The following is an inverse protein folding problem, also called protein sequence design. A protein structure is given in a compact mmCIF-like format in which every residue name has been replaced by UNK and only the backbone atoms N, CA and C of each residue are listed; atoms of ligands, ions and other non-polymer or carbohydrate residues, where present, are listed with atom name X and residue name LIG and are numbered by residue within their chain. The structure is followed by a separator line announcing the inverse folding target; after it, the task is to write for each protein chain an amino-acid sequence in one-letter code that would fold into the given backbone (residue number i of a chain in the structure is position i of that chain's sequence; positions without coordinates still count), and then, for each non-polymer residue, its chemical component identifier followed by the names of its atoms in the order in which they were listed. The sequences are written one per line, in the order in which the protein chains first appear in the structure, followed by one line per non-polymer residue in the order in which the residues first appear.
data_IF_299392077613
#
_entry.id   IF_299392077613
#
_cell.length_a   1.000
_cell.length_b   1.000
_cell.length_c   1.000
_cell.angle_alpha   90.00
_cell.angle_beta   90.00
_cell.angle_gamma   90.00
#
_symmetry.space_group_name_H-M   'P 1'
#
loop_
_entity.id
_entity.type
_entity.pdbx_description
1 polymer ?
#
# COMPACT_ATOMS: atom_id res chain seq x y z
N UNK A 1 -13.31 14.04 17.33
CA UNK A 1 -12.29 13.31 16.33
C UNK A 1 -11.67 14.15 16.52
N UNK A 2 -10.14 13.76 17.29
CA UNK A 2 -8.65 15.17 16.95
C UNK A 2 -7.80 13.87 17.46
N UNK A 3 -6.27 14.95 17.08
CA UNK A 3 -4.98 14.59 17.95
C UNK A 3 -4.58 13.14 17.10
N UNK A 4 -4.84 12.92 15.90
CA UNK A 4 -3.86 11.93 15.40
C UNK A 4 -2.81 11.35 15.40
N UNK A 5 -2.12 10.25 15.94
CA UNK A 5 -0.73 10.02 15.81
C UNK A 5 -0.84 8.25 14.78
N UNK A 6 0.13 8.26 14.38
CA UNK A 6 0.90 6.88 14.44
C UNK A 6 2.17 6.16 15.16
N UNK A 7 2.38 5.08 15.33
CA UNK A 7 3.42 4.77 16.29
C UNK A 7 4.73 5.18 15.42
N UNK A 8 4.66 4.67 14.25
CA UNK A 8 5.74 5.01 13.59
C UNK A 8 5.94 5.66 11.60
N UNK A 9 7.18 5.84 11.56
CA UNK A 9 6.90 6.60 10.03
C UNK A 9 7.01 6.18 8.88
N UNK A 10 7.69 4.59 9.10
CA UNK A 10 7.56 3.61 7.83
C UNK A 10 7.13 1.92 8.60
N UNK A 11 6.60 1.65 7.46
CA UNK A 11 6.36 0.10 7.68
C UNK A 11 6.52 -1.18 6.83
N UNK A 12 7.18 -2.47 7.20
CA UNK A 12 7.56 -3.18 6.24
C UNK A 12 6.49 -4.72 6.72
N UNK A 13 6.74 -5.72 6.05
CA UNK A 13 6.13 -7.10 6.06
C UNK A 13 6.22 -7.66 7.53
N UNK A 14 5.61 -8.06 8.13
CA UNK A 14 5.62 -8.49 9.47
C UNK A 14 5.54 -7.69 10.71
N UNK A 15 5.65 -6.20 10.48
CA UNK A 15 5.18 -5.70 10.99
C UNK A 15 3.45 -5.30 11.96
N UNK A 16 3.31 -4.34 13.00
CA UNK A 16 2.15 -3.90 13.53
C UNK A 16 2.41 -2.05 13.14
N UNK A 17 1.08 -1.91 12.70
CA UNK A 17 0.93 -0.24 12.37
C UNK A 17 0.02 0.19 13.81
N UNK A 18 -0.14 1.45 14.58
CA UNK A 18 -1.14 1.78 15.67
C UNK A 18 -1.31 2.79 15.46
N UNK A 19 -2.54 3.12 15.23
CA UNK A 19 -3.32 4.72 14.71
C UNK A 19 -4.04 5.27 15.84
N UNK A 20 -3.49 6.22 16.53
CA UNK A 20 -4.06 6.48 17.94
C UNK A 20 -4.96 7.70 17.71
N UNK A 21 -5.80 8.17 18.50
CA UNK A 21 -6.49 9.40 18.49
C UNK A 21 -7.54 9.39 19.24
N UNK A 22 -7.81 10.76 19.58
CA UNK A 22 -9.11 11.37 20.85
C UNK A 22 -10.07 11.22 20.33
N UNK A 23 -10.96 10.98 20.94
CA UNK A 23 -12.72 10.62 20.88
C UNK A 23 -12.87 11.80 21.96
N UNK A 24 -14.15 12.27 21.50
CA UNK A 24 -14.82 13.09 22.73
C UNK A 24 -16.40 13.19 22.24
N UNK A 25 -16.99 13.11 23.09
CA UNK A 25 -18.70 13.14 22.92
C UNK A 25 -18.81 14.52 23.38
N UNK A 26 -19.38 15.09 22.62
CA UNK A 26 -19.65 16.42 22.53
C UNK A 26 -21.25 16.76 22.93
N UNK A 27 -22.02 15.74 22.75
CA UNK A 27 -23.72 15.86 23.56
C UNK A 27 -23.74 15.85 24.55
N UNK A 28 -24.99 15.79 25.02
CA UNK A 28 -25.44 16.30 26.17
C UNK A 28 -25.68 14.65 26.74
N UNK A 29 -25.62 13.96 26.30
CA UNK A 29 -26.29 12.57 26.62
C UNK A 29 -25.13 11.42 26.53
N UNK A 30 -24.80 10.20 27.12
CA UNK A 30 -24.57 9.01 27.51
C UNK A 30 -24.51 8.84 26.01
N UNK A 31 -23.09 8.18 25.34
CA UNK A 31 -23.48 7.74 23.75
C UNK A 31 -22.35 6.51 23.61
N UNK A 32 -22.71 5.88 22.69
CA UNK A 32 -21.73 4.72 21.88
C UNK A 32 -21.56 5.27 20.40
N UNK A 33 -20.14 5.34 19.99
CA UNK A 33 -19.83 5.72 18.74
C UNK A 33 -18.67 4.49 18.36
N UNK A 34 -19.19 4.60 17.25
CA UNK A 34 -18.71 2.92 16.66
C UNK A 34 -17.01 4.03 15.61
N UNK A 35 -15.88 4.14 15.75
CA UNK A 35 -14.97 4.82 15.52
C UNK A 35 -14.16 3.58 14.26
N UNK A 36 -13.92 3.58 13.08
CA UNK A 36 -13.38 3.37 11.84
C UNK A 36 -12.46 4.34 11.15
N UNK A 37 -11.22 2.85 11.11
CA UNK A 37 -9.97 2.94 10.73
C UNK A 37 -9.96 2.37 9.14
N UNK A 38 -9.58 3.46 8.35
CA UNK A 38 -9.67 3.12 6.56
C UNK A 38 -8.37 3.07 6.16
N UNK A 39 -7.48 2.54 4.91
CA UNK A 39 -6.54 2.42 4.63
C UNK A 39 -6.43 3.22 3.00
N UNK A 40 -6.09 4.28 2.70
CA UNK A 40 -5.57 4.16 1.04
C UNK A 40 -3.99 4.05 0.53
N UNK A 41 -3.72 3.86 -1.13
CA UNK A 41 -2.58 4.08 -1.26
C UNK A 41 -2.60 5.02 -2.07
N UNK A 42 -2.25 6.15 -2.00
CA UNK A 42 -1.81 7.00 -2.56
C UNK A 42 -1.45 7.06 -4.38
N UNK A 43 -0.80 6.35 -4.07
CA UNK A 43 -0.04 5.81 -5.49
C UNK A 43 0.38 4.85 -6.37
N UNK A 44 -0.97 4.11 -6.11
CA UNK A 44 -1.07 2.45 -6.17
C UNK A 44 -1.25 2.34 -8.18
N UNK A 45 -0.27 1.62 -8.67
CA UNK A 45 -0.12 1.23 -9.65
C UNK A 45 -0.91 0.17 -10.59
N UNK A 46 -1.75 -0.53 -9.07
CA UNK A 46 -2.36 -1.42 -9.26
C UNK A 46 -4.08 -1.12 -9.03
N UNK A 47 -5.53 -1.28 -9.91
CA UNK A 47 -6.62 -1.23 -9.83
C UNK A 47 -7.09 -1.98 -8.25
N UNK A 48 -7.13 -0.92 -7.17
CA UNK A 48 -7.34 -1.27 -5.71
C UNK A 48 -8.80 -0.61 -5.32
N UNK A 49 -9.71 -0.97 -3.96
CA UNK A 49 -10.61 -0.01 -4.18
C UNK A 49 -9.97 1.36 -3.32
N UNK A 50 -11.04 2.61 -3.67
CA UNK A 50 -10.60 3.62 -3.19
C UNK A 50 -9.66 3.86 -1.19
N UNK A 51 -10.88 3.13 -0.81
CA UNK A 51 -10.43 2.90 0.50
C UNK A 51 -11.03 1.60 1.15
N UNK A 52 -10.16 0.94 2.14
CA UNK A 52 -10.38 -0.31 2.92
C UNK A 52 -10.60 -0.32 4.43
N UNK A 53 -11.84 -0.87 4.46
CA UNK A 53 -11.53 -1.02 5.69
C UNK A 53 -10.56 -1.42 6.87
N UNK A 54 -9.96 -1.43 7.70
CA UNK A 54 -8.78 -2.40 9.01
C UNK A 54 -9.13 -2.19 9.99
N UNK A 55 -9.65 -1.63 10.83
CA UNK A 55 -9.98 -1.73 12.32
C UNK A 55 -11.19 -0.91 12.66
N UNK A 56 -11.83 -1.24 13.54
CA UNK A 56 -13.03 -0.65 14.40
C UNK A 56 -13.01 -0.90 15.64
N UNK A 57 -13.60 0.18 16.27
CA UNK A 57 -13.80 -0.20 17.99
C UNK A 57 -15.21 0.75 18.25
N UNK A 58 -15.92 0.48 18.92
CA UNK A 58 -17.08 1.15 19.89
C UNK A 58 -16.76 1.06 21.29
N UNK A 59 -16.60 2.45 21.24
CA UNK A 59 -16.64 3.56 22.41
C UNK A 59 -17.81 3.50 22.58
N UNK A 60 -17.97 3.69 24.55
CA UNK A 60 -19.04 4.24 25.33
C UNK A 60 -18.46 5.20 25.97
N UNK A 61 -19.09 6.93 25.80
CA UNK A 61 -18.40 7.96 26.27
C UNK A 61 -19.27 8.62 27.17
N UNK A 62 -19.69 9.61 28.19
CA UNK A 62 -20.39 10.11 28.96
C UNK A 62 -20.51 11.52 28.60
N UNK A 63 -21.02 12.39 28.19
CA UNK A 63 -21.00 13.79 27.90
C UNK A 63 -20.10 14.53 28.09
N UNK A 64 -19.73 14.83 27.55
CA UNK A 64 -17.58 15.43 27.84
C UNK A 64 -16.54 14.64 27.81
N UNK A 65 -17.27 13.75 28.24
CA UNK A 65 -15.26 12.66 27.97
C UNK A 65 -14.77 12.75 27.20
N UNK A 66 -13.65 12.36 26.89
CA UNK A 66 -12.90 12.00 26.10
C UNK A 66 -11.76 10.91 25.97
N UNK A 67 -11.73 10.01 25.53
CA UNK A 67 -10.97 8.87 25.53
C UNK A 67 -10.11 8.95 24.21
N UNK A 68 -8.20 8.58 24.77
CA UNK A 68 -7.69 7.87 23.60
C UNK A 68 -8.13 6.25 23.28
N UNK A 69 -8.03 6.27 22.12
CA UNK A 69 -8.54 5.16 21.44
C UNK A 69 -7.03 4.81 20.48
N UNK A 70 -6.62 3.39 20.45
CA UNK A 70 -5.89 2.63 19.65
C UNK A 70 -6.10 1.68 18.86
N UNK A 71 -6.03 1.47 17.92
CA UNK A 71 -6.24 0.48 16.38
C UNK A 71 -5.02 0.22 15.85
N UNK A 72 -4.76 -1.42 15.99
CA UNK A 72 -3.63 -2.07 15.51
C UNK A 72 -4.10 -2.83 14.25
N UNK A 73 -3.22 -1.96 13.04
CA UNK A 73 -2.83 -3.16 12.27
C UNK A 73 -2.18 -4.42 11.82
N UNK A 74 -2.13 -5.03 11.21
CA UNK A 74 -0.96 -5.80 10.91
C UNK A 74 -0.66 -5.45 9.46
N UNK A 75 0.50 -5.12 9.06
CA UNK A 75 1.18 -4.84 7.71
C UNK A 75 0.63 -6.37 6.89
N UNK A 76 0.19 -7.02 7.05
CA UNK A 76 -0.15 -8.12 6.07
C UNK A 76 -1.58 -8.08 5.57
N UNK A 77 -2.13 -7.20 6.28
CA UNK A 77 -3.64 -6.63 5.60
C UNK A 77 -3.39 -5.87 4.73
N UNK A 78 -2.46 -5.08 4.79
CA UNK A 78 -1.96 -3.87 3.72
C UNK A 78 -1.58 -4.27 2.39
N UNK A 79 -1.41 -5.82 2.03
CA UNK A 79 -0.80 -6.02 1.16
C UNK A 79 -2.05 -6.45 0.10
N UNK A 80 -1.36 -6.70 -1.53
CA UNK A 80 -2.94 -7.12 -2.19
C UNK A 80 -1.76 -8.59 -3.10
N UNK A 81 -2.89 -8.79 -3.64
CA UNK A 81 -2.92 -10.43 -4.37
C UNK A 81 -2.22 -9.63 -5.81
N UNK A 82 -0.48 -10.14 -5.81
CA UNK A 82 -0.17 -9.93 -7.55
C UNK A 82 -0.70 -11.06 -8.34
N UNK A 83 -1.59 -10.88 -9.39
CA UNK A 83 -2.03 -12.25 -9.93
C UNK A 83 -0.67 -12.79 -10.95
N UNK A 84 0.00 -11.49 -11.48
CA UNK A 84 0.98 -11.67 -12.24
C UNK A 84 2.25 -12.95 -11.87
N UNK A 85 2.60 -12.35 -9.83
CA UNK A 85 3.48 -12.99 -9.59
C UNK A 85 3.10 -13.98 -8.68
N UNK A 86 1.51 -14.02 -8.91
CA UNK A 86 0.82 -14.95 -7.82
C UNK A 86 1.45 -15.43 -6.20
N UNK A 87 1.54 -13.86 -5.86
CA UNK A 87 1.69 -13.73 -4.29
C UNK A 87 1.60 -12.36 -3.79
N UNK A 88 1.18 -12.16 -2.70
CA UNK A 88 1.03 -11.19 -2.34
C UNK A 88 1.85 -10.36 -1.47
N UNK A 89 1.78 -9.16 -1.89
CA UNK A 89 2.79 -8.01 -2.10
C UNK A 89 2.65 -6.64 -1.68
N UNK A 90 3.50 -6.27 -0.30
CA UNK A 90 3.13 -5.07 0.23
C UNK A 90 3.93 -4.22 -1.13
N UNK A 91 2.85 -2.98 -0.95
CA UNK A 91 3.20 -1.89 -2.37
C UNK A 91 4.08 -1.14 -1.73
N UNK A 92 4.95 -0.67 -2.36
CA UNK A 92 5.85 0.26 -1.58
C UNK A 92 5.51 1.62 -2.18
N UNK A 93 5.23 2.17 -0.96
CA UNK A 93 5.15 4.04 -1.39
C UNK A 93 4.29 4.45 0.02
N UNK A 94 3.73 5.48 -0.07
CA UNK A 94 3.05 6.08 1.13
C UNK A 94 1.36 5.71 1.15
N UNK A 95 1.11 4.99 2.33
CA UNK A 95 -0.47 4.93 2.69
C UNK A 95 -0.74 5.60 3.33
N UNK A 96 -1.72 6.23 3.42
CA UNK A 96 -2.82 7.06 4.37
C UNK A 96 -3.74 6.47 4.94
N UNK A 97 -3.84 6.46 6.01
CA UNK A 97 -4.67 6.30 7.72
C UNK A 97 -5.59 7.15 7.35
N UNK A 98 -6.97 7.05 7.27
CA UNK A 98 -7.91 7.99 7.35
C UNK A 98 -8.93 7.19 9.09
N UNK A 99 -9.17 7.82 9.97
CA UNK A 99 -10.37 7.99 10.29
C UNK A 99 -11.74 8.63 10.55
N UNK A 100 -12.65 8.21 10.96
CA UNK A 100 -14.10 8.57 11.35
C UNK A 100 -15.31 8.04 11.53
N UNK A 101 -16.23 8.24 11.56
CA UNK A 101 -17.81 7.61 12.32
C UNK A 101 -18.39 6.84 10.86
N UNK A 102 -18.21 7.27 9.82
CA UNK A 102 -18.13 6.41 8.59
C UNK A 102 -17.64 6.50 7.48
N UNK A 103 -16.99 5.75 6.39
CA UNK A 103 -16.24 6.18 5.10
C UNK A 103 -16.72 7.50 4.06
N UNK A 104 -17.44 7.69 4.29
CA UNK A 104 -17.58 9.08 3.50
C UNK A 104 -17.20 10.68 4.64
N UNK A 105 -17.41 10.36 6.10
CA UNK A 105 -16.49 11.27 6.54
C UNK A 105 -15.71 11.01 7.62
N UNK A 106 -14.31 11.05 7.22
CA UNK A 106 -13.08 10.59 7.80
C UNK A 106 -11.97 11.71 7.89
N UNK A 107 -12.11 12.58 9.21
CA UNK A 107 -12.07 14.06 9.45
C UNK A 107 -10.37 14.07 9.75
N UNK A 108 -9.95 12.72 10.05
CA UNK A 108 -8.36 12.45 10.88
C UNK A 108 -7.44 11.97 9.58
N UNK A 109 -6.39 12.13 9.38
CA UNK A 109 -5.79 12.22 8.45
C UNK A 109 -4.48 11.67 8.90
N UNK A 110 -3.60 10.49 8.28
CA UNK A 110 -1.95 10.28 9.09
C UNK A 110 -1.06 9.58 7.61
N UNK A 111 -0.24 9.95 7.65
CA UNK A 111 0.38 8.87 6.47
C UNK A 111 1.55 8.53 7.41
N UNK A 112 1.91 6.95 6.53
CA UNK A 112 3.10 5.72 6.70
C UNK A 112 3.95 5.85 5.32
N UNK A 113 5.07 5.93 5.19
CA UNK A 113 5.72 4.99 4.03
C UNK A 113 5.83 3.32 4.12
N UNK A 114 5.03 2.34 3.13
CA UNK A 114 5.27 1.34 3.20
C UNK A 114 6.29 0.83 2.44
N UNK A 115 7.75 0.13 3.08
CA UNK A 115 9.10 -0.22 2.80
C UNK A 115 8.57 -1.48 1.93
N UNK A 116 8.99 -2.00 0.46
CA UNK A 116 9.44 -3.45 0.19
C UNK A 116 10.86 -3.77 0.45
N UNK A 117 10.77 -5.02 1.30
CA UNK A 117 12.24 -6.07 1.37
C UNK A 117 11.91 -6.86 0.09
N UNK A 118 11.15 -6.72 -0.74
CA UNK A 118 11.10 -7.95 -1.67
C UNK A 118 11.45 -7.62 -3.48
N UNK A 119 12.52 -8.43 -3.81
CA UNK A 119 13.62 -8.30 -4.81
C UNK A 119 12.96 -7.33 -6.01
N UNK A 120 13.39 -6.44 -6.42
CA UNK A 120 12.35 -5.42 -7.26
C UNK A 120 11.95 -6.30 -8.93
N UNK A 121 12.57 -7.16 -8.94
CA UNK A 121 12.36 -7.72 -10.55
C UNK A 121 11.36 -9.42 -10.31
N UNK A 122 10.39 -9.48 -11.77
CA UNK A 122 10.09 -10.61 -11.17
C UNK A 122 11.17 -11.65 -12.00
N UNK A 123 10.68 -13.06 -10.80
CA UNK A 123 10.96 -14.16 -11.83
C UNK A 123 10.58 -14.30 -13.48
N UNK A 124 12.18 -13.82 -14.25
CA UNK A 124 11.49 -14.55 -15.68
C UNK A 124 11.58 -15.91 -16.04
N UNK A 125 10.26 -16.53 -15.89
CA UNK A 125 10.38 -17.51 -16.42
C UNK A 125 10.00 -17.88 -18.30
N UNK A 126 10.34 -19.00 -18.70
CA UNK A 126 10.22 -19.28 -20.42
C UNK A 126 8.98 -19.03 -20.59
N UNK A 127 7.99 -18.93 -20.23
CA UNK A 127 6.82 -18.32 -20.45
C UNK A 127 6.34 -17.27 -20.57
N UNK A 128 7.11 -16.33 -19.75
CA UNK A 128 6.50 -14.88 -19.47
C UNK A 128 6.06 -13.84 -20.65
N UNK A 129 5.26 -13.19 -20.83
CA UNK A 129 4.72 -12.79 -22.27
C UNK A 129 5.73 -11.84 -22.19
N UNK A 130 6.27 -11.36 -23.76
CA UNK A 130 7.02 -10.88 -24.28
C UNK A 130 6.89 -9.03 -23.62
N UNK A 131 6.15 -8.46 -23.67
CA UNK A 131 5.86 -7.66 -23.12
C UNK A 131 6.45 -7.08 -21.80
N UNK A 132 6.83 -8.27 -20.89
CA UNK A 132 7.34 -7.82 -19.71
C UNK A 132 8.84 -7.63 -19.65
N UNK A 133 9.25 -8.12 -20.44
CA UNK A 133 10.46 -8.32 -20.88
C UNK A 133 11.08 -6.70 -20.79
N UNK A 134 10.68 -6.10 -21.83
CA UNK A 134 10.95 -4.86 -22.31
C UNK A 134 11.18 -3.41 -21.27
N UNK A 135 9.91 -3.58 -20.36
CA UNK A 135 9.98 -2.59 -19.28
C UNK A 135 11.49 -3.02 -18.44
N UNK A 136 12.33 -4.18 -18.07
CA UNK A 136 13.49 -4.62 -16.67
C UNK A 136 14.73 -4.11 -18.33
N UNK A 137 15.54 -3.03 -17.82
CA UNK A 137 16.59 -2.64 -18.32
C UNK A 137 18.15 -3.73 -18.54
N UNK A 138 18.09 -4.23 -17.55
CA UNK A 138 19.01 -5.85 -17.80
C UNK A 138 18.36 -6.60 -18.58
N UNK A 139 16.75 -7.09 -18.91
CA UNK A 139 16.52 -7.83 -20.16
C UNK A 139 16.67 -7.48 -21.43
N UNK A 140 16.43 -6.13 -21.71
CA UNK A 140 16.79 -5.88 -22.64
C UNK A 140 17.90 -5.58 -22.97
N UNK A 141 19.21 -6.12 -22.46
CA UNK A 141 20.24 -5.96 -22.92
C UNK A 141 20.95 -7.87 -23.77
N UNK A 142 19.88 -8.60 -22.79
CA UNK A 142 19.79 -10.12 -22.99
C UNK A 142 18.65 -10.25 -24.10
N UNK A 143 17.50 -9.78 -24.49
CA UNK A 143 16.82 -9.64 -25.40
C UNK A 143 17.62 -9.16 -27.38
N UNK A 144 18.10 -8.21 -27.02
CA UNK A 144 18.63 -7.64 -27.96
C UNK A 144 20.35 -8.44 -28.81
N UNK A 145 21.24 -9.51 -27.45
CA UNK A 145 21.92 -10.61 -27.85
C UNK A 145 21.18 -11.66 -28.75
N UNK A 146 20.12 -11.97 -27.86
CA UNK A 146 19.38 -13.85 -28.27
C UNK A 146 18.51 -13.35 -29.64
N UNK A 147 18.13 -12.05 -30.00
CA UNK A 147 17.33 -11.94 -31.00
C UNK A 147 18.38 -11.62 -32.23
N UNK A 148 19.79 -11.01 -31.86
CA UNK A 148 20.85 -11.10 -32.82
C UNK A 148 21.44 -12.42 -33.32
N UNK A 149 21.38 -13.81 -32.39
CA UNK A 149 21.59 -14.60 -32.13
C UNK A 149 21.47 -15.89 -33.27
N UNK A 150 19.34 -15.34 -33.42
CA UNK A 150 18.72 -16.62 -33.38
C UNK A 150 18.25 -15.80 -34.72
N UNK A 151 18.07 -14.60 -35.42
CA UNK A 151 17.26 -14.49 -36.52
C UNK A 151 18.64 -14.24 -37.65
N UNK A 152 19.77 -14.63 -37.68
CA UNK A 152 21.04 -14.61 -38.29
C UNK A 152 20.73 -13.19 -39.18
N UNK A 153 20.10 -11.58 -38.27
CA UNK A 153 20.65 -10.44 -38.71
C UNK A 153 22.17 -9.95 -38.42
N UNK A 154 22.58 -9.99 -39.31
CA UNK A 154 24.24 -9.38 -39.53
C UNK A 154 24.19 -7.92 -39.13
N UNK A 155 25.18 -7.33 -38.16
CA UNK A 155 25.22 -5.73 -37.96
C UNK A 155 24.83 -5.69 -38.98
N UNK A 156 24.35 -4.49 -39.95
CA UNK A 156 24.73 -2.98 -40.56
C UNK A 156 26.10 -2.60 -40.27
N UNK A 157 26.88 -3.31 -41.01
CA UNK A 157 28.28 -2.33 -40.93
C UNK A 157 28.09 -0.71 -40.61
N UNK A 158 29.17 -0.96 -39.54
CA UNK A 158 29.44 0.69 -39.73
C UNK A 158 30.57 1.02 -40.38
N UNK A 159 29.94 1.89 -41.29
CA UNK A 159 31.02 2.80 -42.27
C UNK A 159 31.16 3.94 -41.62
N UNK A 160 32.65 4.46 -41.39
CA UNK A 160 32.55 6.12 -40.87
C UNK A 160 32.43 6.96 -42.23
N UNK A 161 31.68 7.69 -42.25
CA UNK A 161 31.66 8.84 -43.11
C UNK A 161 31.26 10.06 -42.38
#
# INVERSE_FOLDING_TARGET
YSDIAIDRDSIQVGDKITVSFTLTNIGEYRGKEVCQLYSRYLHSRQKRPAQELRAFSKVELQPGESRRISLTVPVDDLRYYDTARQRWILEEGAVQFCVGSHSRDLPLQACVTALNNVARYRLIARDTQPIFILENPLARGYFNRLSATQLHISEPDRRPH
#
